data_IF_388859778469
#
_entry.id   IF_388859778469
#
_cell.length_a   1.000
_cell.length_b   1.000
_cell.length_c   1.000
_cell.angle_alpha   90.00
_cell.angle_beta   90.00
_cell.angle_gamma   90.00
#
_symmetry.space_group_name_H-M   'P 1'
#
loop_
_entity.id
_entity.type
_entity.pdbx_description
1 polymer ?
#
# COMPACT_ATOMS: atom_id res chain seq x y z
N UNK A 1 25.20 19.89 -3.09
CA UNK A 1 24.14 18.58 -2.82
C UNK A 1 23.08 18.24 -3.85
N UNK A 2 22.82 18.46 -5.12
CA UNK A 2 21.38 18.00 -5.31
C UNK A 2 20.67 17.22 -4.51
N UNK A 3 19.75 17.45 -4.06
CA UNK A 3 18.72 17.05 -3.71
C UNK A 3 17.97 16.59 -4.73
N UNK A 4 18.25 14.98 -4.99
CA UNK A 4 16.86 14.48 -5.92
C UNK A 4 15.47 14.64 -5.73
N UNK A 5 14.97 14.74 -6.81
CA UNK A 5 13.30 15.89 -6.51
C UNK A 5 12.72 14.15 -6.82
N UNK A 6 12.32 13.58 -5.30
CA UNK A 6 11.65 12.86 -5.78
C UNK A 6 9.98 12.69 -5.91
N UNK A 7 9.62 11.70 -6.86
CA UNK A 7 8.44 11.52 -7.45
C UNK A 7 7.31 11.99 -6.46
N UNK A 8 6.16 12.00 -7.02
CA UNK A 8 5.35 11.71 -6.08
C UNK A 8 4.03 11.07 -6.21
N UNK A 9 4.31 9.94 -5.08
CA UNK A 9 3.65 9.17 -5.62
C UNK A 9 1.61 8.79 -4.84
N UNK A 10 1.06 8.27 -5.10
CA UNK A 10 0.04 8.13 -3.65
C UNK A 10 -0.33 6.42 -3.84
N UNK A 11 -1.13 5.88 -2.89
CA UNK A 11 -1.69 4.61 -2.52
C UNK A 11 -2.50 4.63 -1.62
N UNK A 12 -3.68 3.92 -2.05
CA UNK A 12 -4.47 3.67 -1.25
C UNK A 12 -4.55 2.59 -0.09
N UNK A 13 -4.60 3.41 1.35
CA UNK A 13 -4.46 2.10 2.25
C UNK A 13 -6.39 1.80 2.60
N UNK A 14 -7.01 0.83 1.73
CA UNK A 14 -8.25 0.61 1.94
C UNK A 14 -8.70 -0.86 3.17
N UNK A 15 -8.89 0.24 4.18
CA UNK A 15 -9.85 -0.74 5.76
C UNK A 15 -11.29 -1.64 4.56
N UNK A 16 -11.32 -2.41 4.35
CA UNK A 16 -12.63 -3.13 4.15
C UNK A 16 -13.41 -3.34 5.46
N UNK A 17 -14.50 -2.60 5.49
CA UNK A 17 -15.42 -2.92 6.48
C UNK A 17 -16.08 -4.45 6.69
N UNK A 18 -15.35 -5.52 7.38
CA UNK A 18 -15.93 -6.28 7.14
C UNK A 18 -16.48 -6.22 8.84
N UNK A 19 -17.19 -5.49 9.66
CA UNK A 19 -17.11 -5.23 11.21
C UNK A 19 -16.09 -5.76 11.82
N UNK A 20 -16.24 -6.51 12.96
CA UNK A 20 -15.47 -6.84 13.71
C UNK A 20 -13.61 -7.45 13.21
N UNK A 21 -14.46 -8.17 11.97
CA UNK A 21 -13.18 -8.71 11.60
C UNK A 21 -12.62 -8.03 10.16
N UNK A 22 -12.69 -6.60 10.27
CA UNK A 22 -12.35 -5.30 9.45
C UNK A 22 -10.82 -6.26 8.60
N UNK A 23 -10.61 -5.82 7.40
CA UNK A 23 -9.46 -6.78 6.91
C UNK A 23 -8.74 -5.59 5.51
N UNK A 24 -7.51 -5.41 5.45
CA UNK A 24 -6.84 -4.48 4.55
C UNK A 24 -6.70 -5.25 2.96
N UNK A 25 -7.24 -4.49 2.15
CA UNK A 25 -7.07 -5.15 0.87
C UNK A 25 -5.93 -4.89 0.62
N UNK A 26 -5.13 -5.71 -0.03
CA UNK A 26 -3.88 -5.74 -1.11
C UNK A 26 -3.79 -6.37 -2.43
N UNK A 27 -2.72 -5.96 -3.07
CA UNK A 27 -2.81 -6.49 -4.40
C UNK A 27 -1.00 -7.02 -4.73
N UNK A 28 -0.68 -7.93 -5.34
CA UNK A 28 0.36 -8.69 -5.46
C UNK A 28 0.67 -8.51 -6.76
N UNK A 29 1.77 -7.41 -7.78
CA UNK A 29 1.94 -7.20 -8.52
C UNK A 29 2.35 -8.38 -9.27
N UNK A 30 2.19 -8.21 -10.72
CA UNK A 30 2.28 -9.32 -12.29
C UNK A 30 4.19 -9.55 -12.15
N UNK A 31 4.35 -10.34 -12.08
CA UNK A 31 5.74 -10.66 -12.50
C UNK A 31 6.56 -10.58 -13.33
N UNK A 32 5.69 -9.89 -14.50
CA UNK A 32 5.95 -8.83 -15.88
C UNK A 32 6.33 -7.95 -15.63
N UNK A 33 6.31 -6.96 -14.53
CA UNK A 33 7.13 -5.32 -14.59
C UNK A 33 7.92 -5.48 -14.25
N UNK A 34 8.55 -4.20 -14.72
CA UNK A 34 10.06 -3.62 -14.60
C UNK A 34 10.11 -3.30 -13.24
N UNK A 35 9.72 -2.67 -12.46
CA UNK A 35 9.96 -2.60 -11.32
C UNK A 35 8.97 -3.07 -10.00
N UNK A 36 9.54 -3.47 -9.15
CA UNK A 36 8.47 -4.37 -8.15
C UNK A 36 7.39 -5.42 -7.86
N UNK A 37 8.19 -6.15 -9.45
CA UNK A 37 7.48 -7.30 -9.93
C UNK A 37 7.24 -8.16 -8.95
N UNK A 38 6.11 -8.82 -8.78
CA UNK A 38 5.76 -9.77 -7.98
C UNK A 38 5.67 -9.48 -6.13
N UNK A 39 5.86 -8.26 -6.24
CA UNK A 39 5.94 -7.64 -4.86
C UNK A 39 4.10 -7.04 -4.34
N UNK A 40 3.98 -7.45 -3.04
CA UNK A 40 2.62 -7.13 -2.08
C UNK A 40 2.70 -5.46 -2.26
N UNK A 41 1.71 -4.64 -2.31
CA UNK A 41 1.62 -3.82 -2.38
C UNK A 41 -0.17 -3.09 -1.63
N UNK A 42 0.33 -1.42 -1.66
CA UNK A 42 -1.69 -0.79 -1.63
C UNK A 42 -2.00 -0.89 -3.35
N UNK A 43 -2.87 -0.71 -3.69
CA UNK A 43 -3.46 -0.15 -5.03
C UNK A 43 -2.68 1.24 -4.83
N UNK A 44 -1.92 1.97 -6.41
CA UNK A 44 -1.46 2.92 -6.45
C UNK A 44 -0.50 3.33 -7.03
N UNK A 45 -0.37 4.34 -7.69
CA UNK A 45 0.93 4.80 -8.22
C UNK A 45 1.41 6.56 -8.46
N UNK A 46 2.04 6.43 -9.39
CA UNK A 46 2.42 8.17 -9.58
C UNK A 46 0.91 9.09 -9.37
N UNK A 47 1.56 10.59 -8.98
CA UNK A 47 0.42 11.56 -9.10
C UNK A 47 0.78 12.16 -10.39
N UNK A 48 -0.21 12.15 -10.59
CA UNK A 48 -0.16 12.75 -12.52
C UNK A 48 -0.76 14.39 -12.30
N UNK A 49 -0.42 15.26 -13.05
CA UNK A 49 -0.67 16.77 -13.03
C UNK A 49 -2.32 16.90 -13.39
N UNK A 50 -3.05 16.23 -13.58
CA UNK A 50 -4.35 16.19 -13.73
C UNK A 50 -5.19 15.76 -12.37
N UNK A 51 -4.29 14.66 -11.74
CA UNK A 51 -5.31 14.31 -10.03
C UNK A 51 -5.48 15.18 -9.37
N UNK A 52 -4.76 16.49 -9.46
CA UNK A 52 -4.94 18.13 -8.82
C UNK A 52 -4.63 17.84 -7.15
N UNK A 53 -4.83 15.89 -6.40
CA UNK A 53 -4.60 15.81 -5.48
C UNK A 53 -4.48 14.33 -4.73
N UNK A 54 -3.62 13.98 -4.33
CA UNK A 54 -3.29 12.82 -3.81
C UNK A 54 -4.41 11.68 -3.54
N UNK A 55 -5.31 11.75 -2.67
CA UNK A 55 -6.62 11.07 -2.99
C UNK A 55 -7.09 10.99 -3.87
N UNK A 56 -7.26 11.61 -4.87
CA UNK A 56 -7.45 11.36 -6.77
C UNK A 56 -7.00 10.53 -7.23
N UNK A 57 -5.62 10.48 -7.22
CA UNK A 57 -4.69 9.41 -7.61
C UNK A 57 -4.74 8.34 -7.28
N UNK A 58 -4.86 8.28 -5.67
CA UNK A 58 -5.13 7.04 -4.99
C UNK A 58 -6.61 6.47 -5.49
N UNK A 59 -7.54 6.79 -5.85
CA UNK A 59 -8.93 6.49 -6.17
C UNK A 59 -8.52 6.08 -7.74
N UNK A 60 -8.00 6.75 -8.88
CA UNK A 60 -8.11 6.56 -10.10
C UNK A 60 -7.36 5.07 -10.46
N UNK A 61 -5.55 5.35 -9.22
CA UNK A 61 -5.05 3.37 -9.58
C UNK A 61 -5.87 2.71 -9.02
N UNK A 62 -6.45 2.86 -8.07
CA UNK A 62 -7.30 1.41 -7.12
C UNK A 62 -8.29 0.85 -8.34
N UNK A 63 -8.79 2.26 -8.73
CA UNK A 63 -9.80 1.74 -10.04
C UNK A 63 -9.01 1.25 -11.50
N UNK A 64 -8.22 1.72 -11.61
CA UNK A 64 -7.59 1.19 -13.05
C UNK A 64 -6.65 -0.12 -12.73
N UNK A 65 -6.23 -0.12 -11.06
CA UNK A 65 -5.22 -1.61 -10.92
C UNK A 65 -6.53 -2.96 -10.59
N UNK A 66 -7.66 -2.42 -9.98
CA UNK A 66 -8.79 -3.64 -9.45
C UNK A 66 -9.99 -3.01 -9.45
N UNK A 67 -10.66 -1.98 -10.25
CA UNK A 67 -11.54 -2.08 -10.38
C UNK A 67 -12.33 -1.42 -9.60
N UNK A 68 -12.37 -0.65 -8.52
CA UNK A 68 -12.29 -0.59 -7.26
C UNK A 68 -13.51 1.22 -7.50
N UNK A 69 -14.59 0.95 -7.33
CA UNK A 69 -15.81 2.34 -7.54
C UNK A 69 -14.92 3.28 -6.14
N UNK A 70 -15.25 4.21 -7.25
CA UNK A 70 -14.35 5.25 -6.33
C UNK A 70 -15.95 6.06 -4.92
N UNK A 71 -16.84 5.29 -5.09
CA UNK A 71 -18.03 5.77 -4.07
C UNK A 71 -18.29 4.74 -3.15
N UNK A 72 -17.78 3.48 -3.34
CA UNK A 72 -17.35 2.21 -2.27
C UNK A 72 -16.55 2.96 -1.69
N UNK A 73 -15.41 3.73 -1.76
CA UNK A 73 -13.82 4.28 -0.55
C UNK A 73 -14.06 5.16 -0.38
N UNK A 74 -14.69 5.69 1.33
CA UNK A 74 -15.04 6.72 1.85
C UNK A 74 -13.56 6.86 2.56
N UNK A 75 -13.00 8.37 2.30
CA UNK A 75 -11.41 8.74 2.50
C UNK A 75 -11.72 9.22 3.84
N UNK A 76 -11.18 8.47 5.22
CA UNK A 76 -10.69 9.44 6.44
C UNK A 76 -9.56 10.41 6.37
N UNK A 77 -8.72 9.85 5.92
CA UNK A 77 -7.63 11.32 5.38
C UNK A 77 -6.24 10.50 4.78
N UNK A 78 -5.12 11.55 5.09
CA UNK A 78 -3.85 11.42 5.07
C UNK A 78 -2.80 10.96 6.03
N UNK A 79 -2.65 9.79 5.63
CA UNK A 79 -1.31 9.46 6.94
C UNK A 79 0.02 9.65 6.15
N UNK A 80 1.49 10.17 7.29
CA UNK A 80 2.15 10.73 6.96
C UNK A 80 3.06 10.43 5.74
N UNK A 81 3.69 10.90 5.30
CA UNK A 81 4.35 10.57 3.68
C UNK A 81 5.37 9.53 3.84
N UNK A 82 5.45 8.46 3.01
CA UNK A 82 6.59 7.24 3.16
C UNK A 82 7.57 7.83 1.98
N UNK A 83 8.84 7.87 2.64
CA UNK A 83 9.65 8.15 1.74
C UNK A 83 10.07 6.77 1.23
N UNK A 84 10.41 6.48 0.02
CA UNK A 84 11.09 5.14 -0.28
C UNK A 84 12.29 5.64 -1.03
N UNK A 85 13.55 4.05 -1.01
CA UNK A 85 14.72 4.14 -1.77
C UNK A 85 15.00 4.03 -2.98
N UNK A 86 13.50 3.74 -3.94
CA UNK A 86 13.26 3.50 -5.33
C UNK A 86 13.09 5.50 -5.44
N UNK A 87 13.18 6.24 -4.54
CA UNK A 87 12.76 7.75 -5.25
C UNK A 87 11.29 8.47 -5.47
N UNK A 88 10.25 7.77 -4.33
CA UNK A 88 9.34 8.10 -4.42
C UNK A 88 8.74 8.50 -2.93
N UNK A 89 7.90 9.87 -3.17
CA UNK A 89 7.31 10.15 -1.71
C UNK A 89 5.88 10.12 -2.16
N UNK A 90 5.50 8.90 -1.41
CA UNK A 90 4.42 8.43 -1.45
C UNK A 90 3.61 8.97 -0.22
N UNK A 91 2.37 9.27 -0.46
CA UNK A 91 1.06 9.64 0.25
C UNK A 91 0.36 8.64 0.70
N UNK A 92 0.15 7.82 2.05
CA UNK A 92 -1.04 6.95 1.69
C UNK A 92 -2.74 7.58 2.26
N UNK A 93 -3.24 7.17 1.52
CA UNK A 93 -4.72 7.56 1.58
C UNK A 93 -5.81 6.45 2.19
N UNK A 94 -5.48 7.25 3.83
CA UNK A 94 -6.49 5.52 4.05
C UNK A 94 -7.87 6.09 4.26
N UNK A 95 -8.56 5.04 3.93
CA UNK A 95 -10.13 4.88 3.20
C UNK A 95 -10.68 3.56 4.16
N UNK A 96 -12.03 3.66 4.10
CA UNK A 96 -13.22 2.76 4.64
C UNK A 96 -13.85 2.63 3.37
N UNK A 97 -13.85 0.83 3.08
CA UNK A 97 -14.26 0.23 2.38
C UNK A 97 -15.47 -0.61 2.10
N UNK A 98 -16.67 -0.02 1.60
CA UNK A 98 -18.00 -0.29 2.23
C UNK A 98 -18.08 -1.26 1.65
N UNK A 99 -19.07 -2.48 2.20
CA UNK A 99 -19.64 -4.21 1.63
C UNK A 99 -21.53 -3.69 1.00
N UNK A 100 -21.22 -4.52 -0.69
CA UNK A 100 -21.24 -5.30 -0.90
C UNK A 100 -19.86 -4.21 -2.17
N UNK A 101 -18.95 -4.37 -2.61
CA UNK A 101 -17.93 -3.45 -3.85
C UNK A 101 -17.81 -5.10 -4.19
N UNK A 102 -16.85 -4.82 -5.59
CA UNK A 102 -16.52 -5.87 -7.40
C UNK A 102 -14.96 -5.17 -6.96
N UNK A 103 -14.45 -5.88 -7.38
CA UNK A 103 -12.53 -5.67 -7.94
C UNK A 103 -12.64 -6.93 -8.93
N UNK A 104 -11.91 -6.32 -9.55
CA UNK A 104 -10.87 -7.25 -10.78
C UNK A 104 -9.82 -6.51 -11.38
N UNK A 105 -8.71 -7.69 -11.40
CA UNK A 105 -7.47 -7.45 -11.31
C UNK A 105 -7.45 -6.73 -12.86
N UNK A 106 -6.22 -5.83 -13.06
CA UNK A 106 -5.86 -5.33 -14.20
C UNK A 106 -4.69 -6.54 -14.23
N UNK A 107 -4.71 -7.36 -15.32
CA UNK A 107 -3.70 -8.56 -15.45
C UNK A 107 -2.33 -8.20 -15.76
N UNK A 108 -1.96 -7.09 -16.40
CA UNK A 108 -1.26 -6.12 -16.81
C UNK A 108 -0.28 -5.92 -15.71
N UNK A 109 -0.94 -5.10 -14.45
CA UNK A 109 -0.50 -4.59 -13.19
C UNK A 109 -0.38 -5.83 -12.14
N UNK A 110 -1.48 -6.13 -12.19
CA UNK A 110 -2.23 -6.70 -10.85
C UNK A 110 -2.57 -8.74 -11.06
N UNK A 111 -1.48 -9.18 -10.50
CA UNK A 111 -1.37 -10.99 -10.79
C UNK A 111 -2.20 -11.23 -9.51
N UNK A 112 -2.95 -10.49 -8.77
CA UNK A 112 -3.69 -11.16 -7.36
C UNK A 112 -4.16 -10.31 -6.73
N UNK A 113 -5.44 -10.34 -5.99
CA UNK A 113 -6.03 -9.62 -4.80
C UNK A 113 -6.49 -10.47 -4.03
N UNK A 114 -6.11 -9.60 -2.40
CA UNK A 114 -6.31 -10.24 -1.40
C UNK A 114 -6.89 -9.33 -0.35
N UNK A 115 -7.36 -10.03 0.74
CA UNK A 115 -7.46 -9.31 2.14
C UNK A 115 -6.74 -9.88 3.52
N UNK A 116 -6.47 -9.53 4.40
CA UNK A 116 -5.37 -9.23 5.61
C UNK A 116 -6.28 -8.89 6.59
N UNK A 117 -6.66 -9.99 7.67
CA UNK A 117 -7.18 -9.24 8.61
C UNK A 117 -6.14 -8.26 9.49
N UNK A 118 -6.96 -7.12 9.69
CA UNK A 118 -6.49 -6.13 10.37
C UNK A 118 -5.95 -6.02 11.48
N UNK A 119 -6.90 -7.29 12.46
CA UNK A 119 -6.53 -7.78 13.94
C UNK A 119 -5.03 -8.31 13.60
N UNK A 120 -4.37 -9.42 11.86
CA UNK A 120 -3.14 -9.68 12.48
C UNK A 120 -2.31 -8.64 12.43
N UNK A 121 -2.36 -7.60 10.87
CA UNK A 121 -1.58 -6.51 10.79
C UNK A 121 -1.35 -5.36 11.87
N UNK A 122 -2.03 -5.45 12.61
CA UNK A 122 -2.15 -4.19 13.84
C UNK A 122 -1.29 -5.24 15.23
N UNK A 123 -1.03 -6.47 14.97
CA UNK A 123 -0.53 -6.90 16.19
C UNK A 123 1.14 -6.54 16.18
N UNK A 124 1.75 -6.31 16.86
CA UNK A 124 3.24 -5.76 16.73
C UNK A 124 4.18 -6.93 16.91
N UNK A 125 3.53 -8.17 17.02
CA UNK A 125 4.46 -9.73 17.28
C UNK A 125 4.65 -10.05 15.90
N UNK A 126 3.64 -9.65 15.01
CA UNK A 126 3.88 -9.86 13.46
C UNK A 126 4.41 -9.15 12.87
N UNK A 127 4.87 -7.97 13.56
CA UNK A 127 6.21 -6.76 12.82
C UNK A 127 7.53 -7.34 12.95
N UNK A 128 7.97 -7.76 12.05
CA UNK A 128 9.36 -8.78 11.73
C UNK A 128 10.58 -7.31 11.32
N UNK A 129 11.16 -6.64 12.20
CA UNK A 129 12.60 -6.07 11.62
C UNK A 129 13.92 -7.38 11.23
N UNK A 130 13.69 -6.72 9.79
CA UNK A 130 14.68 -7.35 8.84
C UNK A 130 16.01 -6.19 8.10
N UNK A 131 17.03 -6.85 7.99
CA UNK A 131 17.87 -5.83 6.78
C UNK A 131 18.41 -6.81 5.55
N UNK A 132 18.81 -6.15 4.73
CA UNK A 132 19.63 -6.55 3.76
C UNK A 132 20.83 -5.62 3.61
N UNK A 133 21.72 -5.51 2.83
CA UNK A 133 22.88 -5.26 2.13
C UNK A 133 22.36 -4.24 0.87
N UNK A 134 22.50 -3.47 1.21
CA UNK A 134 22.47 -2.15 -0.41
C UNK A 134 23.62 -1.15 -0.39
N UNK A 135 24.24 -1.18 -1.56
CA UNK A 135 25.06 -0.19 -1.79
C UNK A 135 26.21 -0.62 -0.76
N UNK A 136 26.50 -1.83 -0.14
CA UNK A 136 27.31 -1.95 0.95
C UNK A 136 27.34 -1.29 2.55
N UNK A 137 25.83 -0.88 2.64
CA UNK A 137 25.05 -0.24 3.76
C UNK A 137 23.91 -1.48 4.27
N UNK A 138 24.04 -1.84 5.22
CA UNK A 138 23.04 -2.71 5.76
C UNK A 138 22.04 -1.37 6.09
N UNK A 139 20.59 -2.01 5.65
CA UNK A 139 19.24 -1.55 5.42
C UNK A 139 18.80 -2.39 6.26
N UNK A 140 17.63 -1.50 7.32
CA UNK A 140 16.84 -2.12 7.76
C UNK A 140 15.39 -1.66 6.76
N UNK A 141 14.35 -2.93 7.07
CA UNK A 141 12.78 -2.97 7.17
C UNK A 141 11.94 -3.62 7.63
N UNK A 142 10.87 -3.09 8.09
CA UNK A 142 9.72 -4.35 8.30
C UNK A 142 8.96 -4.90 7.30
N UNK A 143 9.14 -6.28 7.97
CA UNK A 143 7.92 -7.52 6.94
C UNK A 143 7.23 -8.17 7.98
N UNK A 144 5.87 -8.53 7.51
CA UNK A 144 4.70 -9.15 7.98
C UNK A 144 4.35 -9.78 7.50
N UNK A 145 5.24 -11.63 7.16
CA UNK A 145 4.97 -12.61 6.59
C UNK A 145 3.43 -13.28 6.61
N UNK A 146 2.30 -12.79 6.32
CA UNK A 146 1.04 -13.51 6.52
C UNK A 146 0.92 -14.79 5.23
N UNK A 147 0.33 -16.13 5.73
CA UNK A 147 1.08 -17.50 4.98
C UNK A 147 2.03 -17.76 3.91
N UNK A 148 1.14 -17.59 2.62
CA UNK A 148 2.22 -17.30 1.71
C UNK A 148 2.93 -15.81 0.82
N UNK A 149 2.32 -15.40 1.87
CA UNK A 149 2.11 -13.67 1.31
C UNK A 149 3.32 -13.07 2.53
N UNK A 150 4.47 -12.45 1.34
CA UNK A 150 5.36 -11.90 2.61
C UNK A 150 5.53 -10.32 2.11
N UNK A 151 4.62 -10.22 3.08
CA UNK A 151 4.90 -7.94 3.01
C UNK A 151 5.55 -7.07 3.61
N UNK A 152 5.82 -6.44 2.86
CA UNK A 152 7.64 -5.74 3.49
C UNK A 152 8.35 -4.18 2.42
N UNK A 153 9.01 -3.86 2.71
CA UNK A 153 9.50 -2.56 2.59
C UNK A 153 8.42 -1.26 2.47
N UNK A 154 8.18 -0.76 1.76
CA UNK A 154 7.19 0.36 1.90
C UNK A 154 5.65 -0.35 2.57
N UNK A 155 5.19 -1.43 1.44
CA UNK A 155 3.73 -1.21 2.21
C UNK A 155 3.61 -1.85 3.51
N UNK A 156 4.85 -2.62 4.12
CA UNK A 156 5.14 -2.72 5.80
C UNK A 156 4.98 -1.54 6.94
N UNK A 157 5.90 -0.75 5.66
CA UNK A 157 6.04 0.27 6.72
C UNK A 157 5.27 1.33 6.80
N UNK A 158 4.34 1.59 5.78
CA UNK A 158 2.97 2.30 5.83
C UNK A 158 2.63 1.81 6.58
N UNK A 159 1.95 0.32 6.78
CA UNK A 159 0.96 -0.69 8.03
C UNK A 159 1.73 -0.05 9.12
N UNK A 160 2.96 -0.42 9.38
CA UNK A 160 3.41 -0.18 10.67
C UNK A 160 3.10 1.22 11.23
N UNK A 161 3.47 2.30 10.46
CA UNK A 161 2.97 3.54 10.79
C UNK A 161 1.37 3.98 11.22
N UNK A 162 0.52 2.92 10.39
CA UNK A 162 -0.51 2.72 10.72
C UNK A 162 -0.62 2.63 11.78
N UNK A 163 -0.22 1.89 12.50
CA UNK A 163 -0.30 0.64 13.66
C UNK A 163 0.27 1.92 15.04
N UNK A 164 1.36 2.28 14.77
CA UNK A 164 1.36 3.10 15.76
C UNK A 164 1.19 4.58 15.85
N UNK A 165 -0.19 4.61 15.10
CA UNK A 165 -0.82 6.16 14.83
C UNK A 165 -2.07 5.58 15.74
N UNK A 166 -2.60 4.85 15.34
CA UNK A 166 -3.88 4.60 15.59
C UNK A 166 -4.13 3.46 16.66
N UNK A 167 -2.89 2.26 17.53
CA UNK A 167 -3.15 1.59 18.35
C UNK A 167 -2.44 1.28 18.93
N UNK A 168 -1.28 2.61 19.34
CA UNK A 168 -0.50 3.42 20.39
C UNK A 168 -1.05 4.26 21.17
#
# INVERSE_FOLDING_TARGET
MVTARMRDAAVLVPVVDRGAEATLLLTRRTDTLRKHSGQIAFPGGAIDPEDGTAERAALREANEEIGLAADRAEIIGNLPRYLTGSGFSITPVLAVVKTPFDVHPNPDEVADIFEVPLSFLMNPANHRRESRLFNGKERFYYAMPYHERFIWGATAGIIRGLYERLYV
#
